data_IF_279751365194
#
_entry.id   IF_279751365194
#
_cell.length_a   1.000
_cell.length_b   1.000
_cell.length_c   1.000
_cell.angle_alpha   90.00
_cell.angle_beta   90.00
_cell.angle_gamma   90.00
#
_symmetry.space_group_name_H-M   'P 1'
#
loop_
_entity.id
_entity.type
_entity.pdbx_description
1 polymer ?
#
# COMPACT_ATOMS: atom_id res chain seq x y z
N UNK A 1 19.43 42.27 5.99
CA UNK A 1 19.54 40.93 6.15
C UNK A 1 18.81 40.48 6.87
N UNK A 2 18.33 39.25 6.90
CA UNK A 2 17.46 38.04 7.04
C UNK A 2 16.94 37.36 6.62
N UNK A 3 17.12 36.65 5.76
CA UNK A 3 16.63 35.52 4.46
C UNK A 3 17.09 34.35 3.87
N UNK A 4 18.43 34.62 3.77
CA UNK A 4 19.51 33.57 3.48
C UNK A 4 19.57 32.39 4.55
N UNK A 5 19.25 32.02 5.94
CA UNK A 5 19.75 31.59 6.51
C UNK A 5 18.79 30.26 6.96
N UNK A 6 17.81 30.42 6.49
CA UNK A 6 17.27 29.54 6.90
C UNK A 6 16.53 28.72 5.72
N UNK A 7 16.82 28.48 4.75
CA UNK A 7 16.80 27.43 3.70
C UNK A 7 17.80 26.61 3.83
N UNK A 8 18.83 26.78 4.41
CA UNK A 8 19.82 25.66 4.55
C UNK A 8 19.61 24.45 5.02
N UNK A 9 19.05 24.97 6.08
CA UNK A 9 18.32 23.83 7.21
C UNK A 9 17.33 22.80 6.98
N UNK A 10 16.72 22.71 5.87
CA UNK A 10 15.51 21.46 5.15
C UNK A 10 15.98 20.94 4.13
N UNK A 11 17.57 20.53 3.79
CA UNK A 11 17.71 20.37 2.52
C UNK A 11 18.85 19.09 3.09
N UNK A 12 19.20 18.97 4.17
CA UNK A 12 20.18 17.76 4.82
C UNK A 12 19.36 16.60 5.49
N UNK A 13 18.26 16.46 5.68
CA UNK A 13 17.51 15.50 6.49
C UNK A 13 17.06 14.09 5.57
N UNK A 14 16.81 14.62 4.06
CA UNK A 14 16.72 13.86 3.09
C UNK A 14 17.56 13.03 2.35
N UNK A 15 19.24 13.24 2.75
CA UNK A 15 20.23 13.05 2.59
C UNK A 15 20.85 11.88 3.10
N UNK A 16 20.70 12.19 4.37
CA UNK A 16 21.29 10.59 5.79
C UNK A 16 20.38 9.77 5.05
N UNK A 17 18.99 9.83 5.60
CA UNK A 17 17.81 8.51 5.10
C UNK A 17 18.03 7.61 3.80
N UNK A 18 18.23 8.73 2.90
CA UNK A 18 18.72 7.99 1.38
C UNK A 18 20.03 7.13 1.84
N UNK A 19 20.77 7.72 1.92
CA UNK A 19 22.23 7.25 2.51
C UNK A 19 22.73 6.03 3.12
N UNK A 20 21.32 5.77 4.16
CA UNK A 20 21.40 4.40 4.98
C UNK A 20 20.37 3.72 4.41
N UNK A 21 19.72 3.93 3.52
CA UNK A 21 18.90 3.02 2.74
C UNK A 21 19.63 2.51 1.60
N UNK A 22 20.51 3.29 1.02
CA UNK A 22 21.74 2.91 0.06
C UNK A 22 22.62 2.10 0.54
N UNK A 23 23.04 2.13 1.84
CA UNK A 23 24.43 1.60 2.46
C UNK A 23 23.69 0.24 2.75
N UNK A 24 22.47 0.04 3.16
CA UNK A 24 21.44 -1.40 3.60
C UNK A 24 22.03 -2.29 2.34
N UNK A 25 21.14 -1.91 0.81
CA UNK A 25 21.14 -2.50 -0.46
C UNK A 25 22.49 -2.86 -0.38
N UNK A 26 23.58 -2.14 -0.22
CA UNK A 26 24.75 -2.73 -0.56
C UNK A 26 25.34 -3.94 -0.04
N UNK A 27 25.12 -4.46 1.76
CA UNK A 27 24.89 -4.77 2.32
C UNK A 27 24.40 -5.83 2.11
N UNK A 28 22.98 -6.21 1.89
CA UNK A 28 22.62 -7.49 0.90
C UNK A 28 23.36 -7.99 0.24
N UNK A 29 23.52 -6.72 -0.63
CA UNK A 29 24.17 -7.31 -1.91
C UNK A 29 25.71 -8.17 -1.32
N UNK A 30 26.46 -7.73 -1.00
CA UNK A 30 27.46 -7.96 -0.52
C UNK A 30 27.54 -9.44 0.48
N UNK A 31 26.17 -9.46 0.97
CA UNK A 31 25.97 -10.96 1.76
C UNK A 31 25.61 -11.97 0.65
N UNK A 32 24.71 -11.62 -0.69
CA UNK A 32 24.50 -12.50 -1.59
C UNK A 32 25.69 -13.00 -2.51
N UNK A 33 26.82 -12.11 -2.58
CA UNK A 33 28.11 -12.74 -3.11
C UNK A 33 28.51 -13.40 -2.13
N UNK A 34 28.55 -13.22 -1.40
CA UNK A 34 29.38 -14.12 0.22
C UNK A 34 28.28 -15.11 0.46
N UNK A 35 27.87 -15.44 0.31
CA UNK A 35 26.73 -17.24 -0.02
C UNK A 35 27.14 -17.49 -1.33
N UNK A 36 27.33 -16.93 -2.55
CA UNK A 36 27.87 -17.74 -3.80
C UNK A 36 29.25 -18.34 -3.57
N UNK A 37 30.00 -17.01 -3.15
CA UNK A 37 31.64 -17.40 -2.85
C UNK A 37 31.55 -18.64 -2.29
N UNK A 38 31.11 -18.38 -0.99
CA UNK A 38 31.10 -19.77 -0.50
C UNK A 38 30.83 -20.98 -0.76
N UNK A 39 29.75 -20.97 -1.65
CA UNK A 39 29.57 -22.33 -2.29
C UNK A 39 30.59 -22.42 -3.26
N UNK A 40 30.90 -21.79 -3.54
CA UNK A 40 32.32 -21.81 -4.91
C UNK A 40 33.37 -22.53 -4.70
N UNK A 41 33.79 -21.88 -2.99
CA UNK A 41 35.11 -22.06 -2.60
C UNK A 41 34.94 -23.56 -1.84
N UNK A 42 33.72 -24.00 -1.14
CA UNK A 42 33.24 -25.01 -0.81
C UNK A 42 33.37 -26.89 -1.78
N UNK A 43 33.49 -25.90 -3.00
CA UNK A 43 33.86 -26.82 -4.35
C UNK A 43 35.31 -27.35 -4.57
N UNK A 44 36.04 -28.39 -3.32
CA UNK A 44 37.39 -29.05 -3.13
C UNK A 44 38.08 -29.59 -4.32
N UNK A 45 37.02 -29.64 -5.40
CA UNK A 45 37.54 -30.10 -6.74
C UNK A 45 37.58 -29.18 -7.78
N UNK A 46 37.38 -28.08 -7.39
CA UNK A 46 38.37 -26.68 -7.89
C UNK A 46 39.84 -26.35 -7.02
N UNK A 47 39.80 -26.24 -6.14
CA UNK A 47 40.65 -26.05 -5.26
C UNK A 47 42.27 -26.98 -4.92
N UNK A 48 41.66 -28.39 -5.67
CA UNK A 48 42.75 -29.09 -5.15
C UNK A 48 44.11 -29.15 -4.86
N UNK A 49 44.80 -29.97 -4.62
CA UNK A 49 46.64 -29.48 -3.89
C UNK A 49 47.55 -28.77 -4.93
N UNK A 50 46.92 -28.55 -5.82
CA UNK A 50 47.52 -27.24 -6.55
C UNK A 50 46.72 -26.89 -8.03
N UNK A 51 46.26 -25.42 -7.32
CA UNK A 51 45.71 -24.59 -8.14
C UNK A 51 46.93 -23.99 -8.91
N UNK A 52 47.23 -24.51 -10.30
CA UNK A 52 48.14 -24.03 -11.47
C UNK A 52 47.75 -22.25 -11.80
N UNK A 53 46.49 -21.96 -11.47
CA UNK A 53 46.06 -20.65 -11.97
C UNK A 53 47.03 -19.79 -10.61
N UNK A 54 47.97 -18.78 -10.88
CA UNK A 54 48.58 -18.12 -9.80
C UNK A 54 47.81 -17.22 -9.90
N UNK A 55 47.06 -16.69 -11.05
CA UNK A 55 46.07 -15.24 -11.18
C UNK A 55 45.01 -15.43 -10.45
N UNK A 56 44.06 -16.46 -10.34
CA UNK A 56 43.12 -16.62 -9.33
C UNK A 56 43.59 -16.84 -8.12
N UNK A 57 44.99 -17.33 -7.80
CA UNK A 57 45.08 -17.39 -6.27
C UNK A 57 45.23 -16.00 -5.70
N UNK A 58 46.05 -15.33 -6.46
CA UNK A 58 46.35 -14.17 -5.47
C UNK A 58 44.42 -13.58 -5.22
N UNK A 59 43.95 -13.21 -6.58
CA UNK A 59 42.41 -12.81 -6.56
C UNK A 59 41.53 -13.39 -5.34
N UNK A 60 41.76 -14.75 -4.87
CA UNK A 60 41.43 -14.98 -3.73
C UNK A 60 42.08 -14.88 -2.68
N UNK A 61 42.93 -14.61 -2.48
CA UNK A 61 43.77 -13.81 -1.50
C UNK A 61 43.39 -12.13 -0.84
N UNK A 62 43.33 -11.43 -2.09
CA UNK A 62 42.62 -10.15 -1.67
C UNK A 62 41.37 -9.98 -1.64
N UNK A 63 40.41 -11.12 -2.22
CA UNK A 63 38.93 -11.56 -1.80
C UNK A 63 39.28 -11.62 -0.22
N UNK A 64 39.70 -12.14 0.27
CA UNK A 64 39.86 -13.05 1.50
C UNK A 64 40.31 -11.90 2.62
N UNK A 65 41.39 -10.82 2.07
CA UNK A 65 41.55 -9.52 2.82
C UNK A 65 40.31 -8.57 2.98
N UNK A 66 39.43 -9.13 1.91
CA UNK A 66 38.68 -7.66 1.74
C UNK A 66 37.35 -8.04 2.28
N UNK A 67 37.20 -9.17 2.14
CA UNK A 67 36.21 -9.91 3.67
C UNK A 67 36.13 -9.72 4.63
N UNK A 68 37.67 -9.99 5.03
CA UNK A 68 37.75 -10.26 6.88
C UNK A 68 37.73 -8.32 7.01
N UNK A 69 38.30 -7.30 6.46
CA UNK A 69 38.21 -6.08 6.59
C UNK A 69 36.40 -5.86 7.05
N UNK A 70 35.84 -6.10 5.97
CA UNK A 70 33.99 -5.78 5.70
C UNK A 70 33.48 -6.27 6.97
N UNK A 71 33.66 -7.76 7.62
CA UNK A 71 33.44 -8.61 8.58
C UNK A 71 33.77 -7.41 9.53
N UNK A 72 34.92 -7.18 10.09
CA UNK A 72 35.10 -6.33 11.25
C UNK A 72 34.48 -5.33 11.15
N UNK A 73 34.11 -4.89 9.73
CA UNK A 73 33.02 -3.13 10.44
C UNK A 73 31.50 -3.85 10.70
N UNK A 74 30.99 -4.48 9.88
CA UNK A 74 29.63 -5.21 10.55
C UNK A 74 29.82 -5.67 11.67
N UNK A 75 30.70 -6.40 12.27
CA UNK A 75 31.16 -6.71 13.83
C UNK A 75 30.65 -5.36 14.87
N UNK A 76 31.43 -4.50 14.36
CA UNK A 76 31.64 -2.86 14.73
C UNK A 76 30.02 -2.19 14.89
N UNK A 77 29.57 -2.77 13.93
CA UNK A 77 27.74 -1.74 13.46
C UNK A 77 26.83 -2.60 14.03
N UNK A 78 27.18 -4.15 14.72
CA UNK A 78 26.39 -4.97 15.39
C UNK A 78 25.37 -5.81 14.16
N UNK A 79 25.93 -6.05 12.97
CA UNK A 79 25.17 -6.32 11.89
C UNK A 79 25.24 -8.07 11.76
N UNK A 80 25.35 -9.04 13.11
CA UNK A 80 25.31 -10.33 13.05
C UNK A 80 25.26 -11.18 12.17
N UNK A 81 24.15 -11.05 11.24
CA UNK A 81 23.71 -11.70 10.54
C UNK A 81 24.38 -12.01 8.64
N UNK A 82 24.99 -10.69 8.73
CA UNK A 82 25.81 -10.10 7.76
C UNK A 82 27.12 -10.64 8.14
N UNK A 83 27.87 -10.34 9.00
CA UNK A 83 29.24 -10.85 9.37
C UNK A 83 29.39 -12.04 9.56
N UNK A 84 27.92 -12.67 10.00
CA UNK A 84 28.18 -14.56 10.37
C UNK A 84 28.34 -15.39 8.44
N UNK A 85 27.73 -14.00 7.32
CA UNK A 85 27.55 -14.83 6.42
C UNK A 85 29.02 -14.55 5.54
N UNK A 86 29.82 -13.58 6.27
CA UNK A 86 30.96 -13.15 5.31
C UNK A 86 31.78 -14.11 6.54
N UNK A 87 32.00 -14.54 7.62
CA UNK A 87 32.78 -15.98 8.19
C UNK A 87 32.35 -17.32 7.76
N UNK A 88 31.23 -17.54 7.22
CA UNK A 88 31.04 -18.40 6.88
C UNK A 88 31.94 -18.81 5.60
N UNK A 89 31.63 -17.62 4.74
CA UNK A 89 32.04 -17.49 3.42
C UNK A 89 34.12 -17.93 4.02
N UNK A 90 34.62 -16.86 4.97
CA UNK A 90 36.12 -16.65 4.93
C UNK A 90 36.52 -18.47 5.05
N UNK A 91 35.78 -19.12 6.44
CA UNK A 91 36.11 -20.53 6.68
C UNK A 91 36.36 -21.23 5.67
N UNK A 92 35.24 -20.89 4.61
CA UNK A 92 35.33 -21.98 3.76
C UNK A 92 36.46 -21.73 2.41
N UNK A 93 36.68 -20.56 2.42
CA UNK A 93 37.88 -20.20 1.63
C UNK A 93 39.40 -20.47 2.08
N UNK A 94 40.04 -20.30 3.24
CA UNK A 94 40.72 -20.27 3.80
C UNK A 94 40.94 -21.76 4.48
N UNK A 95 40.07 -22.57 5.15
CA UNK A 95 40.27 -24.13 5.14
C UNK A 95 40.08 -24.73 4.28
N UNK A 96 38.80 -25.02 3.47
CA UNK A 96 38.32 -25.73 2.17
C UNK A 96 39.07 -25.28 1.10
N UNK A 97 39.18 -24.43 0.41
CA UNK A 97 39.84 -23.30 -0.57
C UNK A 97 41.37 -23.38 -0.59
N UNK A 98 42.28 -23.73 0.81
CA UNK A 98 43.07 -23.95 0.80
C UNK A 98 43.88 -21.96 0.30
N UNK A 99 42.95 -21.08 0.81
CA UNK A 99 43.40 -19.83 0.64
C UNK A 99 44.59 -19.44 1.41
N UNK A 100 45.68 -19.01 1.85
CA UNK A 100 46.19 -18.20 2.68
C UNK A 100 45.84 -17.20 3.25
N UNK A 101 45.62 -16.83 4.66
CA UNK A 101 44.83 -15.79 5.62
C UNK A 101 45.00 -16.22 6.78
N UNK A 102 44.53 -14.42 7.72
CA UNK A 102 43.98 -15.16 8.57
C UNK A 102 43.02 -15.32 9.16
N UNK A 103 42.05 -15.87 10.13
CA UNK A 103 40.62 -16.45 10.53
C UNK A 103 40.72 -14.91 11.26
N UNK A 104 39.54 -14.00 10.77
CA UNK A 104 39.15 -13.36 11.59
C UNK A 104 38.45 -13.96 13.80
N UNK A 105 38.30 -13.52 14.57
CA UNK A 105 37.53 -13.97 15.74
C UNK A 105 36.30 -13.87 15.25
N UNK A 106 35.94 -15.14 15.59
CA UNK A 106 34.32 -15.33 15.80
C UNK A 106 33.44 -14.47 16.62
N UNK A 107 32.22 -13.66 16.12
CA UNK A 107 31.37 -13.77 17.34
C UNK A 107 30.96 -14.45 18.72
N UNK A 108 31.23 -13.54 19.43
CA UNK A 108 31.09 -14.04 21.16
C UNK A 108 29.37 -15.21 20.67
N UNK A 109 29.38 -16.64 21.04
CA UNK A 109 28.61 -17.08 20.61
C UNK A 109 27.25 -15.97 21.54
N UNK A 110 25.99 -16.20 21.26
CA UNK A 110 25.02 -15.83 21.87
C UNK A 110 24.76 -16.40 23.00
N UNK A 111 24.99 -15.94 24.16
CA UNK A 111 24.30 -16.22 25.41
C UNK A 111 22.83 -16.84 25.17
N UNK A 112 22.47 -18.02 25.45
CA UNK A 112 21.56 -18.82 24.78
C UNK A 112 20.41 -18.35 25.32
N UNK A 113 20.17 -16.82 25.16
CA UNK A 113 18.48 -16.45 25.20
C UNK A 113 17.85 -17.25 24.08
N UNK A 114 16.85 -17.95 24.16
CA UNK A 114 16.01 -18.45 23.87
C UNK A 114 15.62 -18.38 22.23
N UNK A 115 16.01 -18.83 21.47
CA UNK A 115 15.85 -18.56 20.29
C UNK A 115 14.50 -18.31 19.81
N UNK A 116 13.93 -17.67 19.81
CA UNK A 116 12.86 -17.06 19.51
C UNK A 116 12.69 -17.50 17.72
N UNK A 117 12.93 -18.51 16.87
CA UNK A 117 12.23 -18.90 16.14
C UNK A 117 10.65 -18.38 15.87
N UNK A 118 10.73 -17.38 15.13
CA UNK A 118 9.70 -16.31 14.73
C UNK A 118 8.67 -17.43 14.24
N UNK A 119 7.38 -17.65 14.61
CA UNK A 119 6.56 -18.50 14.08
C UNK A 119 6.42 -18.03 12.68
N UNK A 120 5.94 -19.09 11.77
CA UNK A 120 5.46 -19.16 10.53
C UNK A 120 4.94 -17.24 9.98
N UNK A 121 4.20 -17.39 10.91
CA UNK A 121 3.08 -15.82 10.77
C UNK A 121 4.41 -15.01 11.30
N UNK A 122 4.93 -14.43 11.93
CA UNK A 122 5.59 -13.92 12.38
C UNK A 122 6.95 -13.75 11.33
N UNK A 123 7.53 -14.94 10.81
CA UNK A 123 8.29 -14.52 10.03
C UNK A 123 7.98 -14.14 8.70
N UNK A 124 6.59 -14.39 8.28
CA UNK A 124 5.46 -13.68 7.21
C UNK A 124 5.51 -12.01 7.46
N UNK A 125 5.12 -11.77 8.74
CA UNK A 125 4.81 -10.66 8.82
C UNK A 125 5.76 -9.70 8.90
N UNK A 126 7.18 -10.39 9.56
CA UNK A 126 8.25 -9.58 9.20
C UNK A 126 9.07 -9.42 7.64
N UNK A 127 9.00 -10.28 7.02
CA UNK A 127 9.14 -10.31 5.36
C UNK A 127 8.40 -9.59 4.21
N UNK A 128 7.17 -9.26 4.97
CA UNK A 128 5.56 -8.50 4.24
C UNK A 128 6.02 -7.28 4.05
N UNK A 129 6.69 -6.75 4.64
CA UNK A 129 7.36 -5.05 4.62
C UNK A 129 8.53 -4.81 3.82
N UNK A 130 8.87 -6.08 3.43
CA UNK A 130 10.04 -5.99 2.58
C UNK A 130 9.49 -7.04 1.05
N UNK A 131 8.79 -7.78 1.18
CA UNK A 131 7.53 -7.77 0.05
C UNK A 131 6.70 -6.81 -0.52
N UNK A 132 6.20 -6.04 0.14
CA UNK A 132 5.38 -4.61 -0.12
C UNK A 132 6.57 -3.65 -0.82
N UNK A 133 7.76 -3.87 -0.03
CA UNK A 133 9.23 -2.85 -0.47
C UNK A 133 9.71 -3.55 -1.99
N UNK A 134 9.45 -4.93 -2.12
CA UNK A 134 10.15 -5.43 -3.50
C UNK A 134 8.74 -5.32 -4.23
N UNK A 135 8.12 -5.44 -4.08
CA UNK A 135 6.56 -5.49 -5.18
C UNK A 135 5.99 -4.11 -5.30
N UNK A 136 6.20 -3.00 -4.77
CA UNK A 136 6.43 -1.40 -4.62
C UNK A 136 7.73 -1.12 -5.65
N UNK A 137 8.64 -1.79 -5.41
CA UNK A 137 9.99 -1.47 -6.34
C UNK A 137 9.82 -1.90 -7.58
N UNK A 138 9.47 -3.30 -7.96
CA UNK A 138 8.64 -4.23 -8.81
C UNK A 138 8.38 -3.39 -9.81
N UNK A 139 7.21 -2.67 -9.18
CA UNK A 139 5.52 -2.06 -9.73
C UNK A 139 6.09 -0.51 -9.97
N UNK A 140 7.67 -0.24 -9.80
CA UNK A 140 8.02 1.40 -9.51
C UNK A 140 6.74 2.28 -8.78
N UNK A 141 5.94 1.94 -7.94
CA UNK A 141 5.30 2.25 -6.52
C UNK A 141 6.23 2.87 -5.81
N UNK A 142 6.05 4.35 -5.43
CA UNK A 142 6.86 4.83 -3.99
C UNK A 142 6.48 4.94 -3.04
N UNK A 143 7.25 4.28 -2.15
CA UNK A 143 6.68 3.67 -0.79
C UNK A 143 5.78 4.42 -0.10
N UNK A 144 4.68 3.64 0.20
CA UNK A 144 3.88 4.33 1.38
C UNK A 144 3.98 5.53 2.40
N UNK A 145 3.88 6.48 1.81
CA UNK A 145 4.12 7.60 3.33
C UNK A 145 2.83 7.29 3.93
N UNK A 146 2.88 7.10 5.39
CA UNK A 146 1.74 6.73 6.03
C UNK A 146 0.17 7.76 6.10
N UNK A 147 -0.58 7.22 5.76
CA UNK A 147 -2.04 7.68 5.72
C UNK A 147 -2.96 8.01 4.45
N UNK A 148 -2.14 7.94 3.20
CA UNK A 148 -3.14 7.75 1.83
C UNK A 148 -2.44 6.94 0.82
N UNK A 149 -3.10 5.76 0.53
CA UNK A 149 -2.63 5.31 -0.20
C UNK A 149 -2.31 5.93 -1.15
N UNK A 150 -1.74 6.25 -2.54
CA UNK A 150 -1.71 6.94 -3.79
C UNK A 150 -2.52 6.46 -5.06
N UNK A 151 -3.33 7.43 -5.28
CA UNK A 151 -4.97 6.63 -5.83
C UNK A 151 -3.64 5.83 -6.87
N UNK A 152 -2.67 6.49 -7.15
CA UNK A 152 -1.89 6.27 -8.21
C UNK A 152 -1.61 4.66 -8.61
N UNK A 153 -1.37 4.23 -7.04
CA UNK A 153 -0.80 2.86 -7.08
C UNK A 153 -2.03 1.91 -6.89
N UNK A 154 -3.29 2.20 -6.61
CA UNK A 154 -4.30 1.91 -6.75
C UNK A 154 -4.53 1.91 -8.22
N UNK A 155 -4.46 2.66 -8.72
CA UNK A 155 -4.50 2.50 -10.85
C UNK A 155 -3.90 1.59 -10.82
N UNK A 156 -2.10 1.94 -10.79
CA UNK A 156 -1.67 0.59 -11.38
C UNK A 156 -1.51 -0.93 -11.04
N UNK A 157 -1.80 -1.40 -9.57
CA UNK A 157 -2.63 -2.30 -9.13
C UNK A 157 -3.67 -2.97 -10.16
N UNK A 158 -4.68 -1.94 -10.26
CA UNK A 158 -5.61 -2.47 -10.64
C UNK A 158 -5.53 -2.67 -12.05
N UNK A 159 -4.64 -2.11 -13.18
CA UNK A 159 -4.41 -2.09 -14.57
C UNK A 159 -3.51 -3.51 -14.48
N UNK A 160 -2.49 -3.83 -13.42
CA UNK A 160 -2.01 -5.11 -13.16
C UNK A 160 -2.81 -6.65 -13.20
N UNK A 161 -3.65 -6.20 -11.82
CA UNK A 161 -4.24 -7.41 -11.32
C UNK A 161 -5.53 -7.56 -12.65
N UNK A 162 -6.41 -6.49 -12.94
CA UNK A 162 -7.48 -6.76 -13.36
C UNK A 162 -7.04 -7.09 -15.00
N UNK A 163 -6.04 -7.10 -15.52
CA UNK A 163 -5.25 -7.27 -17.00
C UNK A 163 -5.18 -9.19 -17.14
N UNK A 164 -5.81 -9.89 -17.80
CA UNK A 164 -5.82 -10.92 -18.47
C UNK A 164 -4.32 -11.15 -18.98
N UNK A 165 -4.04 -10.25 -19.50
CA UNK A 165 -2.61 -10.37 -20.87
C UNK A 165 -1.53 -11.12 -20.22
N UNK A 166 -1.61 -11.16 -18.63
CA UNK A 166 -0.21 -11.91 -18.68
C UNK A 166 -0.19 -13.30 -18.60
N UNK A 167 1.28 -13.78 -19.03
CA UNK A 167 0.75 -15.17 -18.19
C UNK A 167 0.47 -15.41 -16.83
N UNK A 168 0.78 -14.95 -15.64
CA UNK A 168 1.20 -14.87 -14.53
C UNK A 168 -0.36 -14.64 -13.80
N UNK A 169 -1.35 -13.95 -14.88
CA UNK A 169 -2.44 -13.60 -14.07
C UNK A 169 -3.92 -14.33 -15.39
N UNK A 170 -3.49 -15.00 -16.03
CA UNK A 170 -4.42 -16.09 -17.22
C UNK A 170 -5.49 -16.53 -15.68
N UNK A 171 -6.89 -15.47 -16.32
CA UNK A 171 -8.10 -15.92 -15.78
C UNK A 171 -8.63 -15.39 -14.42
N UNK A 172 -7.58 -14.05 -14.18
CA UNK A 172 -7.57 -13.29 -12.78
C UNK A 172 -7.02 -13.95 -11.84
N UNK A 173 -6.08 -15.17 -11.92
CA UNK A 173 -5.64 -15.21 -10.54
C UNK A 173 -5.28 -15.06 -9.22
N UNK A 174 -4.17 -13.75 -9.65
CA UNK A 174 -3.74 -12.67 -8.90
C UNK A 174 -5.06 -12.31 -8.10
N UNK A 175 -6.02 -11.70 -8.64
CA UNK A 175 -6.75 -10.95 -8.22
C UNK A 175 -7.72 -11.92 -7.54
N UNK A 176 -7.87 -13.32 -7.82
CA UNK A 176 -8.38 -14.29 -6.82
C UNK A 176 -7.81 -14.40 -5.57
N UNK A 177 -6.25 -14.40 -5.47
CA UNK A 177 -5.89 -14.49 -4.86
C UNK A 177 -5.60 -13.42 -3.49
N UNK A 178 -6.03 -12.13 -4.38
CA UNK A 178 -6.00 -10.78 -3.40
C UNK A 178 -7.05 -10.75 -3.01
N UNK A 179 -8.31 -11.25 -3.48
CA UNK A 179 -9.43 -10.83 -3.18
C UNK A 179 -9.69 -11.91 -1.65
N UNK A 180 -9.19 -13.47 -2.08
CA UNK A 180 -8.93 -14.33 -1.00
C UNK A 180 -7.76 -13.98 0.36
N UNK A 181 -6.88 -12.85 0.01
CA UNK A 181 -6.05 -12.67 1.13
C UNK A 181 -6.94 -11.38 1.91
N UNK A 182 -7.47 -10.15 1.39
CA UNK A 182 -8.36 -9.21 1.98
C UNK A 182 -9.52 -9.85 3.10
N UNK A 183 -10.40 -11.01 2.05
CA UNK A 183 -11.04 -11.60 3.09
C UNK A 183 -10.66 -12.00 4.24
N UNK A 184 -9.34 -12.34 4.69
CA UNK A 184 -8.88 -13.32 5.98
C UNK A 184 -9.50 -11.77 6.70
N UNK A 185 -9.61 -12.19 8.37
CA UNK A 185 -9.65 -11.81 9.45
C UNK A 185 -8.61 -11.15 10.05
N UNK A 186 -7.45 -11.79 9.94
CA UNK A 186 -6.18 -11.21 10.36
C UNK A 186 -5.28 -10.55 9.34
N UNK A 187 -6.20 -10.12 7.81
CA UNK A 187 -5.67 -9.32 7.17
C UNK A 187 -5.89 -8.11 8.32
N UNK A 188 -4.65 -7.35 7.70
CA UNK A 188 -4.18 -5.77 8.26
C UNK A 188 -4.94 -4.56 7.64
N UNK A 189 -5.62 -3.74 8.41
CA UNK A 189 -6.31 -3.33 8.01
C UNK A 189 -6.25 -2.27 6.76
N UNK A 190 -4.95 -1.81 6.44
CA UNK A 190 -4.61 -1.09 5.56
C UNK A 190 -4.43 -1.46 4.20
N UNK A 191 -4.01 -3.06 4.05
CA UNK A 191 -4.01 -3.94 2.99
C UNK A 191 -4.99 -4.35 2.92
N UNK A 192 -6.35 -4.54 3.82
CA UNK A 192 -8.07 -4.40 3.52
C UNK A 192 -8.11 -3.70 2.54
N UNK A 193 -7.85 -2.36 2.90
CA UNK A 193 -8.39 -0.95 2.49
C UNK A 193 -8.12 -0.94 1.17
N UNK A 194 -6.51 -0.94 0.90
CA UNK A 194 -5.68 -0.74 -0.64
C UNK A 194 -6.33 -1.98 -1.39
N UNK A 195 -6.59 -3.29 -0.86
CA UNK A 195 -7.24 -4.49 -2.03
C UNK A 195 -8.59 -4.14 -2.63
N UNK A 196 -9.46 -4.00 -1.72
CA UNK A 196 -10.80 -3.42 -1.78
C UNK A 196 -10.48 -2.14 -2.71
N UNK A 197 -10.21 -1.22 -2.52
CA UNK A 197 -10.12 0.14 -3.52
C UNK A 197 -8.97 -0.59 -4.97
N UNK A 198 -8.36 -1.64 -4.97
CA UNK A 198 -7.80 -1.91 -6.32
C UNK A 198 -9.02 -2.70 -7.02
N UNK A 199 -9.63 -3.87 -5.72
CA UNK A 199 -10.87 -4.39 -6.85
C UNK A 199 -11.95 -3.68 -7.14
N UNK A 200 -12.27 -2.41 -6.41
CA UNK A 200 -13.32 -1.36 -7.22
C UNK A 200 -12.99 -1.27 -8.02
N UNK A 201 -11.33 -0.38 -8.49
CA UNK A 201 -10.47 0.12 -9.52
C UNK A 201 -10.64 -0.81 -10.59
N UNK A 202 -10.61 -2.01 -10.66
CA UNK A 202 -10.39 -2.72 -11.46
C UNK A 202 -11.77 -2.88 -12.47
N UNK A 203 -13.35 -2.62 -11.60
CA UNK A 203 -14.41 -2.53 -12.31
C UNK A 203 -15.04 -0.93 -13.37
N UNK A 204 -13.96 -0.16 -12.82
CA UNK A 204 -13.68 1.26 -13.47
C UNK A 204 -13.61 0.97 -14.81
N UNK A 205 -12.09 0.66 -14.10
CA UNK A 205 -10.71 0.35 -15.44
C UNK A 205 -11.14 -0.18 -16.83
N UNK A 206 -11.59 -1.48 -16.65
CA UNK A 206 -11.58 -2.87 -17.06
C UNK A 206 -10.70 -3.29 -17.69
N UNK A 207 -9.41 -3.31 -17.36
CA UNK A 207 -8.00 -3.78 -17.85
C UNK A 207 -8.28 -4.70 -18.94
N UNK A 208 -8.65 -5.74 -19.06
CA UNK A 208 -9.16 -6.45 -19.74
C UNK A 208 -9.99 -6.29 -21.42
N UNK A 209 -10.60 -5.14 -21.28
CA UNK A 209 -11.37 -4.47 -22.44
C UNK A 209 -10.16 -3.55 -23.28
N UNK A 210 -10.75 -4.42 -24.39
CA UNK A 210 -9.33 -3.90 -25.53
C UNK A 210 -10.15 -2.81 -26.56
N UNK A 211 -11.25 -2.65 -25.94
CA UNK A 211 -12.40 -1.33 -26.69
C UNK A 211 -11.87 0.15 -25.73
N UNK A 212 -11.48 -0.16 -24.74
CA UNK A 212 -11.01 0.98 -23.72
C UNK A 212 -9.94 1.39 -24.45
N UNK A 213 -9.34 2.94 -24.47
CA UNK A 213 -8.27 3.36 -24.82
C UNK A 213 -7.87 4.13 -23.58
N UNK A 214 -6.79 4.57 -23.41
CA UNK A 214 -6.26 4.87 -21.91
C UNK A 214 -6.83 6.23 -21.37
N UNK A 215 -7.21 7.23 -22.39
CA UNK A 215 -7.74 8.44 -21.73
C UNK A 215 -8.98 8.10 -21.60
N UNK A 216 -10.59 6.78 -21.66
CA UNK A 216 -11.04 6.73 -21.17
C UNK A 216 -11.21 5.69 -19.80
N UNK A 217 -9.67 4.96 -19.58
CA UNK A 217 -9.92 4.27 -18.48
C UNK A 217 -9.67 5.29 -17.82
N UNK A 218 -8.86 6.50 -17.82
CA UNK A 218 -8.28 7.44 -17.00
C UNK A 218 -9.50 8.43 -16.63
N UNK A 219 -10.51 8.51 -17.00
CA UNK A 219 -11.91 9.36 -17.03
C UNK A 219 -12.68 8.22 -16.27
N UNK A 220 -12.76 7.06 -16.83
CA UNK A 220 -13.45 6.07 -15.42
C UNK A 220 -12.97 5.45 -14.29
N UNK A 221 -11.31 5.96 -14.35
CA UNK A 221 -10.57 6.63 -12.92
C UNK A 221 -11.21 7.34 -12.45
N UNK A 222 -11.23 8.66 -13.18
CA UNK A 222 -11.65 10.14 -12.63
C UNK A 222 -13.27 10.06 -11.74
N UNK A 223 -14.15 9.32 -12.61
CA UNK A 223 -15.26 8.56 -11.64
C UNK A 223 -15.18 7.82 -10.28
N UNK A 224 -14.41 6.92 -10.15
CA UNK A 224 -13.82 5.87 -9.36
C UNK A 224 -13.09 6.87 -8.20
N UNK A 225 -12.28 8.12 -8.40
CA UNK A 225 -11.75 8.92 -7.19
C UNK A 225 -12.88 9.63 -6.72
N UNK A 226 -13.92 10.37 -7.58
CA UNK A 226 -15.40 10.85 -6.96
C UNK A 226 -16.46 10.24 -6.02
N UNK A 227 -16.07 9.13 -5.97
CA UNK A 227 -17.06 8.14 -5.81
C UNK A 227 -18.42 8.11 -6.27
N UNK A 228 -18.40 8.00 -7.75
CA UNK A 228 -19.55 8.68 -9.11
C UNK A 228 -19.79 6.86 -9.79
N UNK A 229 -20.92 6.79 -9.58
CA UNK A 229 -21.34 5.49 -10.19
C UNK A 229 -20.70 4.98 -11.40
N UNK A 230 -19.85 3.76 -12.55
CA UNK A 230 -19.38 3.65 -13.09
C UNK A 230 -20.55 4.06 -14.60
N UNK A 231 -21.86 3.99 -14.71
CA UNK A 231 -22.92 3.91 -15.53
C UNK A 231 -22.90 5.35 -16.17
N UNK A 232 -22.23 6.97 -15.10
CA UNK A 232 -22.15 7.84 -15.64
C UNK A 232 -21.00 7.97 -16.64
N UNK A 233 -20.06 7.78 -16.82
CA UNK A 233 -19.17 7.46 -18.25
C UNK A 233 -19.95 6.86 -19.46
N UNK A 234 -20.82 6.55 -19.31
CA UNK A 234 -21.71 5.39 -20.83
C UNK A 234 -22.39 5.92 -21.40
N UNK A 235 -22.59 6.66 -22.41
CA UNK A 235 -23.67 6.74 -23.45
C UNK A 235 -24.08 5.29 -24.51
N UNK A 236 -23.37 4.61 -23.96
CA UNK A 236 -23.87 3.40 -24.84
C UNK A 236 -23.87 2.12 -25.10
N UNK A 237 -24.90 1.64 -24.85
CA UNK A 237 -25.75 0.36 -24.50
C UNK A 237 -24.56 -0.85 -24.41
N UNK A 238 -23.47 -1.06 -25.31
CA UNK A 238 -22.81 -2.08 -25.50
C UNK A 238 -21.91 -2.28 -23.91
N UNK A 239 -21.60 -0.81 -23.49
CA UNK A 239 -20.61 -0.92 -22.41
C UNK A 239 -21.49 -1.38 -21.05
N UNK A 240 -22.81 -1.68 -20.80
CA UNK A 240 -22.96 -2.08 -19.83
C UNK A 240 -23.17 -3.48 -19.85
N UNK A 241 -22.82 -4.31 -20.83
CA UNK A 241 -23.21 -5.60 -21.10
C UNK A 241 -21.62 -5.88 -20.43
N UNK A 242 -20.52 -5.13 -21.21
CA UNK A 242 -19.27 -5.57 -20.50
C UNK A 242 -18.87 -5.38 -18.67
N UNK A 243 -19.93 -4.01 -18.35
CA UNK A 243 -20.07 -4.00 -16.64
C UNK A 243 -20.33 -5.25 -15.99
N UNK A 244 -21.43 -5.31 -16.53
CA UNK A 244 -22.21 -6.58 -16.18
C UNK A 244 -21.70 -8.17 -16.05
N UNK A 245 -20.64 -8.11 -17.35
CA UNK A 245 -19.76 -9.79 -17.31
C UNK A 245 -19.09 -9.24 -16.43
N UNK A 246 -18.19 -8.30 -16.39
CA UNK A 246 -17.32 -8.30 -15.20
C UNK A 246 -17.62 -8.02 -13.42
N UNK A 247 -18.48 -7.44 -13.36
CA UNK A 247 -19.28 -7.94 -11.73
C UNK A 247 -19.14 -9.09 -11.62
N UNK A 248 -19.83 -9.59 -12.79
CA UNK A 248 -20.09 -11.63 -12.24
C UNK A 248 -18.73 -12.13 -12.11
N UNK A 249 -17.60 -11.47 -13.04
CA UNK A 249 -16.44 -12.44 -13.12
C UNK A 249 -16.00 -12.15 -11.88
N UNK A 250 -15.80 -10.82 -11.24
CA UNK A 250 -15.07 -10.39 -9.74
C UNK A 250 -15.67 -11.21 -8.75
N UNK A 251 -17.19 -11.32 -8.73
CA UNK A 251 -18.37 -11.99 -7.71
C UNK A 251 -17.88 -13.64 -7.48
N UNK A 252 -18.10 -14.57 -8.76
CA UNK A 252 -17.37 -15.91 -8.78
C UNK A 252 -15.99 -15.96 -8.40
N UNK A 253 -15.10 -14.67 -8.86
CA UNK A 253 -13.25 -14.69 -7.95
C UNK A 253 -13.58 -14.57 -6.68
N UNK A 254 -14.43 -14.05 -5.94
CA UNK A 254 -14.65 -13.83 -4.24
C UNK A 254 -15.52 -12.71 -4.31
N UNK A 255 -15.47 -11.21 -4.76
CA UNK A 255 -15.63 -10.06 -4.44
C UNK A 255 -17.16 -10.11 -3.57
N UNK A 256 -18.20 -10.66 -3.29
CA UNK A 256 -19.47 -11.08 -2.93
C UNK A 256 -18.87 -11.19 -1.09
N UNK A 257 -17.72 -12.12 -1.02
CA UNK A 257 -17.37 -12.88 0.32
C UNK A 257 -16.14 -11.44 1.05
N UNK A 258 -15.44 -10.83 0.34
CA UNK A 258 -14.37 -9.88 0.36
C UNK A 258 -15.55 -8.93 1.20
N UNK A 259 -16.78 -8.40 0.67
CA UNK A 259 -17.61 -7.18 0.69
C UNK A 259 -17.98 -7.52 2.16
N UNK A 260 -18.45 -8.67 2.63
CA UNK A 260 -19.39 -9.50 3.78
C UNK A 260 -18.40 -9.66 4.86
N UNK A 261 -16.83 -10.05 4.37
CA UNK A 261 -15.52 -10.02 5.01
C UNK A 261 -15.53 -8.87 5.80
N UNK A 262 -15.14 -7.87 5.49
CA UNK A 262 -14.89 -6.39 5.17
C UNK A 262 -15.81 -5.77 5.91
N UNK A 263 -16.79 -6.10 5.70
CA UNK A 263 -17.90 -4.56 6.28
C UNK A 263 -18.07 -5.43 8.37
N UNK A 264 -17.50 -6.33 8.48
CA UNK A 264 -17.39 -6.85 10.20
C UNK A 264 -16.49 -6.03 10.46
N UNK A 265 -15.33 -5.63 9.48
CA UNK A 265 -14.23 -4.92 10.39
C UNK A 265 -14.37 -4.12 11.13
N UNK A 266 -13.55 -4.00 12.12
CA UNK A 266 -13.94 -2.86 13.61
C UNK A 266 -13.18 -1.27 12.65
N UNK A 267 -12.38 -1.32 11.23
CA UNK A 267 -11.70 0.08 10.58
C UNK A 267 -13.09 0.66 9.92
N UNK A 268 -13.56 1.95 10.14
CA UNK A 268 -14.40 2.54 10.09
C UNK A 268 -13.83 2.50 7.88
N UNK A 269 -13.06 3.26 7.50
CA UNK A 269 -12.23 2.92 6.22
C UNK A 269 -12.40 1.65 5.68
N UNK A 270 -12.03 0.70 6.12
CA UNK A 270 -12.44 -0.47 5.60
C UNK A 270 -13.68 -0.99 5.23
N UNK A 271 -14.78 -0.99 6.66
CA UNK A 271 -16.08 -1.07 5.78
C UNK A 271 -17.02 0.42 5.04
N UNK A 272 -16.12 1.32 4.73
CA UNK A 272 -16.84 2.35 4.27
C UNK A 272 -15.98 1.85 2.61
N UNK A 273 -15.24 1.56 2.05
CA UNK A 273 -14.65 1.21 0.90
C UNK A 273 -15.43 -0.29 0.56
N UNK A 274 -15.62 -1.32 1.23
CA UNK A 274 -16.21 -3.03 1.09
C UNK A 274 -18.02 -2.66 0.89
N UNK A 275 -18.77 -1.26 1.34
CA UNK A 275 -19.71 -0.64 0.99
C UNK A 275 -19.67 0.02 -0.29
N UNK A 276 -18.71 0.33 -0.66
CA UNK A 276 -18.74 1.26 -1.88
C UNK A 276 -18.29 -0.07 -3.23
N UNK A 277 -17.63 -0.79 -2.64
CA UNK A 277 -17.45 -2.36 -3.45
C UNK A 277 -18.62 -2.89 -3.50
N UNK A 278 -19.14 -3.27 -2.35
CA UNK A 278 -20.64 -4.10 -2.49
C UNK A 278 -21.65 -2.96 -3.56
N UNK A 279 -21.70 -1.82 -3.48
CA UNK A 279 -22.59 -1.09 -4.39
C UNK A 279 -21.90 -0.83 -5.86
N UNK A 280 -20.97 -0.91 -6.12
CA UNK A 280 -20.16 -0.90 -7.06
C UNK A 280 -20.72 -2.49 -7.81
N UNK A 281 -20.26 -3.37 -6.98
CA UNK A 281 -20.58 -4.69 -7.98
C UNK A 281 -22.12 -4.98 -8.57
N UNK A 282 -22.79 -4.28 -7.54
CA UNK A 282 -24.45 -4.68 -8.04
C UNK A 282 -24.51 -3.22 -8.71
N UNK A 283 -24.27 -2.36 -9.34
CA UNK A 283 -24.71 -1.46 -10.08
C UNK A 283 -25.30 -1.63 -11.33
N UNK A 284 -26.57 -1.15 -11.90
CA UNK A 284 -27.07 -1.55 -12.81
C UNK A 284 -28.15 -2.87 -12.61
N UNK A 285 -28.24 -3.12 -11.34
CA UNK A 285 -29.40 -4.30 -10.73
C UNK A 285 -28.43 -5.84 -11.58
N UNK A 286 -27.79 -6.44 -11.13
CA UNK A 286 -27.14 -7.16 -12.25
C UNK A 286 -28.08 -8.56 -11.13
N UNK A 287 -28.62 -9.01 -11.70
CA UNK A 287 -29.15 -10.22 -10.98
C UNK A 287 -28.46 -11.57 -10.46
N UNK A 288 -27.65 -11.74 -11.21
CA UNK A 288 -27.34 -12.80 -10.97
C UNK A 288 -25.92 -12.79 -9.36
N UNK A 289 -25.53 -11.03 -9.78
CA UNK A 289 -24.36 -10.84 -8.87
C UNK A 289 -25.29 -11.07 -7.61
N UNK A 290 -26.16 -10.01 -7.32
CA UNK A 290 -27.75 -10.17 -6.52
C UNK A 290 -28.27 -11.75 -5.70
N UNK A 291 -28.16 -12.93 -6.64
CA UNK A 291 -28.46 -14.19 -6.06
C UNK A 291 -27.22 -14.73 -5.44
N UNK A 292 -26.16 -13.98 -6.21
CA UNK A 292 -24.90 -14.70 -5.28
C UNK A 292 -24.86 -14.08 -3.75
N UNK A 293 -25.03 -12.76 -3.18
CA UNK A 293 -24.87 -11.88 -1.99
C UNK A 293 -26.29 -12.37 -1.18
N UNK A 294 -27.12 -12.90 -1.89
CA UNK A 294 -28.61 -13.50 -1.27
C UNK A 294 -28.16 -15.15 -0.63
N UNK A 295 -27.62 -15.71 -1.56
CA UNK A 295 -26.92 -17.02 -1.25
C UNK A 295 -25.79 -17.05 -0.10
N UNK A 296 -25.23 -16.23 0.19
CA UNK A 296 -24.43 -16.13 1.02
C UNK A 296 -24.68 -15.52 2.23
N UNK A 297 -25.41 -14.35 2.02
CA UNK A 297 -26.05 -13.91 3.52
C UNK A 297 -27.40 -14.63 4.46
N UNK A 298 -27.23 -15.83 3.70
CA UNK A 298 -28.46 -16.14 4.18
C UNK A 298 -27.97 -17.35 4.91
N UNK A 299 -26.36 -17.00 4.86
CA UNK A 299 -25.56 -18.69 5.85
C UNK A 299 -25.74 -17.75 7.33
N UNK A 300 -25.78 -19.05 8.12
CA UNK A 300 -26.09 -17.90 9.68
C UNK A 300 -24.63 -17.98 9.99
N UNK A 301 -23.47 -17.88 9.62
CA UNK A 301 -21.99 -17.70 9.92
C UNK A 301 -22.30 -16.23 9.36
N UNK A 302 -22.79 -15.56 8.42
CA UNK A 302 -22.77 -14.22 8.12
C UNK A 302 -23.90 -13.36 9.00
N UNK A 303 -24.33 -13.86 10.24
CA UNK A 303 -25.02 -12.58 10.97
C UNK A 303 -24.25 -11.76 11.76
N UNK A 304 -23.07 -11.69 11.45
CA UNK A 304 -22.07 -10.18 12.26
C UNK A 304 -22.40 -9.88 11.06
N UNK A 305 -22.14 -9.41 9.75
CA UNK A 305 -22.31 -8.59 8.64
C UNK A 305 -23.68 -7.44 9.34
N UNK A 306 -24.78 -8.26 9.10
CA UNK A 306 -26.72 -7.30 9.89
C UNK A 306 -26.16 -7.16 11.02
N UNK A 307 -25.74 -7.43 11.91
CA UNK A 307 -25.11 -6.90 13.15
C UNK A 307 -24.22 -5.60 13.28
N UNK A 308 -23.15 -5.51 12.10
CA UNK A 308 -22.38 -4.58 12.04
C UNK A 308 -23.02 -3.40 11.21
N UNK A 309 -23.83 -3.85 10.12
CA UNK A 309 -24.93 -2.74 9.23
C UNK A 309 -25.82 -2.03 10.14
N UNK A 310 -26.43 -2.84 11.57
CA UNK A 310 -27.48 -2.41 11.74
C UNK A 310 -26.46 -1.16 13.25
N UNK A 311 -25.93 -1.51 13.54
CA UNK A 311 -24.39 -0.81 14.47
C UNK A 311 -24.27 0.73 13.90
N UNK A 312 -23.93 0.64 12.06
CA UNK A 312 -24.00 1.39 11.70
C UNK A 312 -24.87 2.76 11.23
N UNK A 313 -26.12 2.03 11.07
CA UNK A 313 -27.21 2.88 11.05
C UNK A 313 -27.39 3.44 12.27
N UNK A 314 -27.81 2.76 13.67
CA UNK A 314 -27.05 3.57 14.64
C UNK A 314 -26.92 4.88 15.35
N UNK A 315 -25.71 4.24 14.82
CA UNK A 315 -23.89 4.82 14.77
C UNK A 315 -24.59 7.06 13.92
N UNK A 316 -24.89 6.14 12.47
CA UNK A 316 -25.46 7.57 11.83
C UNK A 316 -26.43 8.58 11.87
N UNK A 317 -27.12 7.69 12.97
CA UNK A 317 -28.93 8.04 13.51
C UNK A 317 -28.40 9.25 14.42
N UNK A 318 -27.34 8.55 15.39
CA UNK A 318 -26.99 10.07 16.35
C UNK A 318 -26.21 10.80 16.15
N UNK A 319 -25.34 10.78 14.72
CA UNK A 319 -24.52 11.52 14.23
C UNK A 319 -25.13 13.03 13.69
N UNK A 320 -26.63 12.29 12.71
CA UNK A 320 -27.10 13.36 12.41
C UNK A 320 -28.42 13.81 13.60
N UNK A 321 -28.38 13.36 14.57
CA UNK A 321 -29.12 14.05 15.60
C UNK A 321 -27.99 15.46 16.51
N UNK A 322 -26.31 15.07 16.61
CA UNK A 322 -26.26 15.55 17.09
C UNK A 322 -25.26 16.91 16.10
N UNK A 323 -25.15 16.53 15.08
CA UNK A 323 -25.10 18.01 13.59
C UNK A 323 -26.51 18.46 13.94
N UNK A 324 -27.51 18.41 13.99
CA UNK A 324 -29.29 18.84 14.09
C UNK A 324 -28.96 19.76 15.37
N UNK A 325 -28.21 19.23 16.60
CA UNK A 325 -27.91 20.15 17.75
C UNK A 325 -27.11 21.15 17.69
N UNK A 326 -26.36 21.10 16.81
CA UNK A 326 -24.84 21.91 16.98
C UNK A 326 -25.44 22.81 15.99
N UNK A 327 -26.56 22.49 14.85
CA UNK A 327 -26.58 23.81 13.91
C UNK A 327 -27.42 24.80 14.42
N UNK A 328 -28.52 24.02 15.25
CA UNK A 328 -29.50 25.18 16.18
C UNK A 328 -29.02 25.86 17.25
N UNK A 329 -27.80 25.04 17.84
CA UNK A 329 -26.84 26.14 18.49
C UNK A 329 -26.19 27.09 17.88
N UNK A 330 -25.67 27.34 16.82
CA UNK A 330 -25.09 28.23 16.21
C UNK A 330 -26.24 28.61 15.45
N UNK A 331 -27.60 28.95 15.02
CA UNK A 331 -28.50 29.86 14.81
C UNK A 331 -28.97 30.24 16.16
N UNK A 332 -29.28 29.77 17.04
CA UNK A 332 -29.59 30.50 18.34
C UNK A 332 -28.41 31.79 18.71
N UNK A 333 -27.26 31.35 18.20
CA UNK A 333 -25.51 32.06 18.80
C UNK A 333 -25.55 33.37 17.61
N UNK A 334 -25.98 32.83 17.19
CA UNK A 334 -26.16 34.01 15.54
C UNK A 334 -27.53 35.01 16.06
N UNK A 335 -28.78 34.12 16.52
CA UNK A 335 -29.87 35.10 16.57
C UNK A 335 -29.56 36.00 17.89
N UNK A 336 -28.78 35.45 18.83
CA UNK A 336 -28.46 36.18 20.34
C UNK A 336 -27.34 37.71 19.66
N UNK A 337 -25.92 37.08 18.90
CA UNK A 337 -25.26 38.09 18.93
C UNK A 337 -26.17 39.32 18.06
N UNK A 338 -26.88 38.97 16.74
CA UNK A 338 -27.85 40.16 16.44
C UNK A 338 -28.63 41.14 17.26
N UNK A 339 -29.02 40.83 18.06
CA UNK A 339 -29.66 41.52 19.41
C UNK A 339 -28.84 42.15 20.31
N UNK A 340 -27.62 41.84 20.49
CA UNK A 340 -26.41 42.52 21.72
C UNK A 340 -26.04 43.68 20.98
N UNK A 341 -26.49 43.96 19.31
CA UNK A 341 -25.74 45.43 18.75
C UNK A 341 -27.04 46.37 19.20
N UNK A 342 -27.59 46.49 20.61
CA UNK A 342 -28.45 48.11 20.75
C UNK A 342 -27.13 49.03 21.34
N UNK A 343 -27.06 50.09 20.36
CA UNK A 343 -26.47 51.52 20.92
C UNK A 343 -24.91 51.60 21.01
N UNK A 344 -24.14 51.39 20.24
CA UNK A 344 -22.77 52.46 20.06
C UNK A 344 -23.60 53.35 18.69
N UNK A 345 -24.33 54.67 19.59
CA UNK A 345 -23.93 55.82 19.53
C UNK A 345 -22.92 56.25 18.57
N UNK A 346 -24.63 57.76 18.11
CA UNK A 346 -24.31 58.24 16.76
C UNK A 346 -23.60 59.33 16.39
N UNK A 347 -23.14 59.60 15.38
CA UNK A 347 -22.62 60.77 14.69
C UNK A 347 -23.59 61.25 13.63
N UNK A 348 -24.66 62.54 13.85
CA UNK A 348 -25.24 62.93 12.46
C UNK A 348 -24.22 63.46 11.52
N UNK A 349 -24.66 62.94 10.53
CA UNK A 349 -24.11 63.75 8.76
C UNK A 349 -25.53 64.04 7.89
N UNK A 350 -25.94 65.27 8.69
CA UNK A 350 -27.01 65.67 7.46
C UNK A 350 -26.05 66.55 6.03
N UNK A 351 -26.85 65.48 4.93
CA UNK A 351 -26.35 66.07 3.92
C UNK A 351 -26.92 64.50 2.57
N UNK A 352 -27.42 65.39 1.81
CA UNK A 352 -27.43 65.95 0.81
C UNK A 352 -27.61 65.69 -0.37
N UNK A 353 -28.21 65.36 -1.30
CA UNK A 353 -28.17 65.15 -2.90
C UNK A 353 -28.57 63.67 -2.75
N UNK A 354 -29.35 63.86 -3.85
CA UNK A 354 -30.09 63.48 -5.21
C UNK A 354 -29.31 62.33 -5.91
N UNK A 355 -30.31 61.21 -6.37
CA UNK A 355 -31.05 61.26 -7.43
C UNK A 355 -30.46 60.70 -8.37
N UNK A 356 -31.11 58.99 -8.64
CA UNK A 356 -30.06 58.55 -9.35
C UNK A 356 -31.33 56.82 -10.02
N UNK A 357 -31.53 57.04 -10.92
CA UNK A 357 -32.82 56.03 -11.68
C UNK A 357 -32.36 54.60 -11.60
N UNK A 358 -33.07 53.52 -11.35
CA UNK A 358 -32.62 52.24 -11.99
C UNK A 358 -32.91 52.11 -13.02
N UNK A 359 -31.76 51.99 -14.28
CA UNK A 359 -31.20 51.51 -15.16
C UNK A 359 -31.68 50.07 -15.15
N UNK A 360 -32.90 49.38 -16.04
CA UNK A 360 -33.39 47.86 -16.55
C UNK A 360 -32.11 47.56 -17.24
N UNK A 361 -31.33 46.62 -16.92
CA UNK A 361 -30.72 45.73 -18.41
C UNK A 361 -30.96 44.39 -18.29
N UNK A 362 -32.40 43.94 -19.79
CA UNK A 362 -32.02 42.60 -19.69
C UNK A 362 -30.41 42.17 -20.66
N UNK A 363 -30.78 41.03 -20.66
CA UNK A 363 -29.27 40.54 -21.69
C UNK A 363 -29.78 38.80 -21.78
#
# INVERSE_FOLDING_TARGET
GGSAVKQAAVLEDGGVQGRVQSLMCHIEFCVSIAGCCKEYFARKELWGSKSDNKEVVELAKDLAATATQCYEQLKKLGLREEANALYEMLEMMLHTGGVKGEMPDPLPAEDDSPNFTLSAAQSFSSGWGLFQGRLCDFLKIAHPQEGRCKSEDVRKLAMLLGSEGTFANKGLNLLKQLMSFIADKECDSYLQLMGLQVVRAVLYMRPGDANLTDDQREALFGLFMRNQPPSLSQSSYERDKDLTRLQLTLARLGAVDVVISCVESTDADVRLAALQLGVTVLEGGNRRVQDMFAAALSQPSNQGFFVNIRALFDECIDDMKEAKRKEKRVQAERASNTKKSPGGGGVGGRGGGAGGEPRRLGG
#
